data_IF_550570922972
#
_entry.id   IF_550570922972
#
_cell.length_a   1.000
_cell.length_b   1.000
_cell.length_c   1.000
_cell.angle_alpha   90.00
_cell.angle_beta   90.00
_cell.angle_gamma   90.00
#
_symmetry.space_group_name_H-M   'P 1'
#
loop_
_entity.id
_entity.type
_entity.pdbx_description
1 polymer ?
#
# COMPACT_ATOMS: atom_id res chain seq x y z
N UNK A 1 -44.06 -46.26 5.10
CA UNK A 1 -42.82 -45.53 3.63
C UNK A 1 -42.07 -44.65 4.88
N UNK A 2 -40.81 -45.02 4.07
CA UNK A 2 -39.62 -44.43 4.33
C UNK A 2 -39.26 -43.32 5.75
N UNK A 3 -38.08 -44.06 6.32
CA UNK A 3 -37.14 -42.91 6.42
C UNK A 3 -35.74 -42.27 5.46
N UNK A 4 -34.74 -41.71 5.36
CA UNK A 4 -34.63 -41.00 6.30
C UNK A 4 -33.88 -39.94 6.49
N UNK A 5 -33.23 -39.07 7.44
CA UNK A 5 -32.40 -38.45 8.30
C UNK A 5 -31.70 -36.83 7.71
N UNK A 6 -31.32 -36.25 8.55
CA UNK A 6 -30.44 -35.55 8.65
C UNK A 6 -29.71 -34.30 8.09
N UNK A 7 -29.90 -33.04 8.59
CA UNK A 7 -28.67 -31.37 8.64
C UNK A 7 -28.60 -31.15 7.48
N UNK A 8 -28.95 -29.71 7.15
CA UNK A 8 -27.88 -28.64 6.76
C UNK A 8 -28.50 -27.40 7.76
N UNK A 9 -27.72 -26.62 8.08
CA UNK A 9 -27.17 -25.34 8.82
C UNK A 9 -27.54 -24.14 7.58
N UNK A 10 -28.06 -23.08 8.27
CA UNK A 10 -28.20 -21.59 7.48
C UNK A 10 -29.99 -21.44 6.89
N UNK A 11 -30.22 -20.36 7.72
CA UNK A 11 -30.88 -19.25 6.84
C UNK A 11 -30.96 -18.05 7.60
N UNK A 12 -30.83 -17.21 7.15
CA UNK A 12 -30.49 -15.52 7.37
C UNK A 12 -32.11 -15.67 7.46
N UNK A 13 -32.47 -14.54 8.56
CA UNK A 13 -33.98 -13.60 8.69
C UNK A 13 -33.63 -12.72 9.40
N UNK A 14 -33.07 -11.52 8.53
CA UNK A 14 -33.00 -9.65 8.82
C UNK A 14 -34.87 -9.34 8.59
N UNK A 15 -35.25 -9.69 9.73
CA UNK A 15 -36.61 -8.75 10.14
C UNK A 15 -36.47 -7.33 9.69
N UNK A 16 -36.58 -6.76 8.38
CA UNK A 16 -36.73 -6.25 7.52
C UNK A 16 -37.19 -4.19 8.56
N UNK A 17 -37.09 -3.37 8.02
CA UNK A 17 -37.88 -2.03 8.18
C UNK A 17 -37.62 -1.65 6.82
N UNK A 18 -38.55 -1.25 6.04
CA UNK A 18 -38.66 -0.65 4.73
C UNK A 18 -38.77 1.11 5.01
N UNK A 19 -38.22 1.89 4.70
CA UNK A 19 -38.36 2.72 4.11
C UNK A 19 -37.45 2.84 2.49
N UNK A 20 -38.19 3.70 1.62
CA UNK A 20 -37.60 3.66 0.80
C UNK A 20 -37.43 5.30 0.38
N UNK A 21 -36.51 5.73 -0.36
CA UNK A 21 -35.23 6.28 -0.69
C UNK A 21 -35.99 8.40 -0.93
N UNK A 22 -35.47 9.21 -0.31
CA UNK A 22 -34.65 10.37 -1.40
C UNK A 22 -33.68 10.99 -0.48
N UNK A 23 -32.47 10.77 -0.80
CA UNK A 23 -31.55 11.65 0.16
C UNK A 23 -30.32 10.67 0.37
N UNK A 24 -29.10 10.28 -0.37
CA UNK A 24 -27.77 9.61 0.17
C UNK A 24 -27.38 9.87 1.23
N UNK A 25 -27.55 9.01 2.89
CA UNK A 25 -26.82 9.00 3.78
C UNK A 25 -26.21 7.94 4.06
N UNK A 26 -24.96 7.36 3.85
CA UNK A 26 -24.82 6.12 4.52
C UNK A 26 -24.79 6.16 5.54
N UNK A 27 -25.37 5.11 6.44
CA UNK A 27 -25.52 4.86 8.13
C UNK A 27 -23.55 4.36 8.48
N UNK A 28 -22.90 4.12 7.53
CA UNK A 28 -21.96 4.17 8.77
C UNK A 28 -21.37 5.28 8.82
N UNK A 29 -21.38 5.94 9.91
CA UNK A 29 -20.54 6.69 10.27
C UNK A 29 -19.22 6.06 10.88
N UNK A 30 -18.13 5.53 10.29
CA UNK A 30 -17.13 5.07 10.33
C UNK A 30 -16.01 6.76 10.69
N UNK A 31 -16.30 6.79 11.35
CA UNK A 31 -15.39 7.86 11.93
C UNK A 31 -13.93 7.16 12.40
N UNK A 32 -13.44 6.14 11.68
CA UNK A 32 -12.11 5.59 11.66
C UNK A 32 -11.35 6.56 12.74
N UNK A 33 -10.61 6.48 13.39
CA UNK A 33 -9.34 7.10 13.98
C UNK A 33 -8.95 7.59 12.44
N UNK A 34 -8.48 8.76 12.05
CA UNK A 34 -7.49 9.08 11.30
C UNK A 34 -6.30 9.24 11.66
N UNK A 35 -6.05 7.85 11.77
CA UNK A 35 -4.68 7.63 11.62
C UNK A 35 -3.91 8.13 10.54
N UNK A 36 -3.13 8.94 10.81
CA UNK A 36 -2.16 9.84 9.94
C UNK A 36 -1.63 8.72 8.99
N UNK A 37 -2.16 8.38 7.92
CA UNK A 37 -1.38 7.76 6.75
C UNK A 37 0.29 7.73 6.67
N UNK A 38 0.80 7.12 7.27
CA UNK A 38 2.71 6.90 7.03
C UNK A 38 3.10 7.09 5.74
N UNK A 39 3.53 8.25 5.74
CA UNK A 39 4.03 9.19 4.72
C UNK A 39 5.63 8.73 4.86
N UNK A 40 5.75 8.84 5.94
CA UNK A 40 7.81 8.42 5.73
C UNK A 40 7.88 7.76 7.14
N UNK A 41 8.96 6.62 7.30
CA UNK A 41 8.97 5.90 8.03
C UNK A 41 8.36 4.37 8.56
N UNK A 42 8.39 3.58 9.75
CA UNK A 42 7.20 3.12 9.93
C UNK A 42 5.98 2.56 10.09
N UNK A 43 5.55 2.16 9.24
CA UNK A 43 3.88 1.75 9.41
C UNK A 43 3.99 0.74 10.71
N UNK A 44 3.19 1.57 11.81
CA UNK A 44 2.86 0.86 13.12
C UNK A 44 1.86 -0.16 13.34
N UNK A 45 0.84 0.18 12.42
CA UNK A 45 -0.56 -1.07 12.10
C UNK A 45 -0.60 -1.11 10.80
N UNK A 46 -1.52 -2.05 10.60
CA UNK A 46 -2.35 -1.99 9.16
C UNK A 46 -3.09 -1.16 8.77
N UNK A 47 -2.87 -0.16 7.51
CA UNK A 47 -3.50 0.83 7.25
C UNK A 47 -3.86 0.59 5.55
N UNK A 48 -4.78 1.39 5.40
CA UNK A 48 -5.64 1.43 3.49
C UNK A 48 -5.39 2.71 3.58
N UNK A 49 -4.89 2.85 2.34
CA UNK A 49 -4.43 3.93 1.53
C UNK A 49 -5.36 4.18 0.26
N UNK A 50 -5.96 5.23 0.43
CA UNK A 50 -7.12 5.61 -0.82
C UNK A 50 -6.76 7.23 -1.81
N UNK A 51 -6.98 7.42 -2.49
CA UNK A 51 -6.93 9.20 -2.83
C UNK A 51 -5.32 9.20 -3.45
N UNK A 52 -4.97 10.64 -3.22
CA UNK A 52 -3.92 10.93 -3.55
C UNK A 52 -2.89 10.80 -2.38
N UNK A 53 -1.97 9.56 -2.03
CA UNK A 53 -0.59 9.96 -0.74
C UNK A 53 0.31 10.05 -1.59
N UNK A 54 1.11 11.58 -0.45
CA UNK A 54 2.29 11.87 -1.02
C UNK A 54 3.49 11.51 -0.04
N UNK A 55 4.40 10.14 -0.65
CA UNK A 55 5.50 10.16 0.40
C UNK A 55 6.45 11.13 0.13
N UNK A 56 7.33 11.04 1.41
CA UNK A 56 8.85 12.15 2.06
C UNK A 56 9.67 11.27 1.95
N UNK A 57 9.40 10.15 2.88
CA UNK A 57 10.61 9.49 2.87
C UNK A 57 10.57 7.55 3.05
N UNK A 58 11.35 7.00 3.27
CA UNK A 58 11.26 5.39 3.17
C UNK A 58 10.06 5.05 3.71
N UNK A 59 9.37 3.96 2.96
CA UNK A 59 8.23 3.73 4.01
C UNK A 59 8.75 1.79 4.11
N UNK A 60 9.22 1.84 5.75
CA UNK A 60 8.85 0.03 6.33
C UNK A 60 7.70 -0.12 6.35
N UNK A 61 7.14 -1.34 5.89
CA UNK A 61 5.91 -2.17 6.42
C UNK A 61 6.79 -3.45 7.13
N UNK A 62 6.26 -3.75 8.50
CA UNK A 62 6.86 -4.80 9.04
C UNK A 62 6.59 -5.87 9.16
N UNK A 63 6.96 -7.09 9.34
CA UNK A 63 6.17 -8.20 9.74
C UNK A 63 4.97 -8.16 10.29
N UNK A 64 4.28 -8.96 9.98
CA UNK A 64 2.60 -8.49 10.77
C UNK A 64 1.79 -7.66 10.25
N UNK A 65 2.36 -7.04 9.66
CA UNK A 65 1.49 -5.92 9.26
C UNK A 65 1.14 -5.65 7.57
N UNK A 66 0.25 -5.29 7.17
CA UNK A 66 -0.68 -5.29 5.99
C UNK A 66 -0.60 -3.61 5.44
N UNK A 67 -0.39 -3.12 4.37
CA UNK A 67 -0.77 -1.77 3.21
C UNK A 67 -1.84 -2.38 2.68
N UNK A 68 -2.67 -1.83 2.44
CA UNK A 68 -3.83 -2.20 1.73
C UNK A 68 -4.25 -0.67 0.69
N UNK A 69 -4.15 -1.15 -0.71
CA UNK A 69 -4.14 0.42 -1.60
C UNK A 69 -5.31 0.12 -2.69
N UNK A 70 -6.31 1.17 -2.31
CA UNK A 70 -7.38 0.73 -2.86
C UNK A 70 -7.20 1.10 -4.36
N UNK A 71 -8.06 0.84 -5.28
CA UNK A 71 -8.60 1.50 -6.61
C UNK A 71 -8.40 2.97 -6.83
N UNK A 72 -7.56 3.39 -7.52
CA UNK A 72 -7.80 4.60 -8.35
C UNK A 72 -6.80 5.23 -7.56
N UNK A 73 -6.19 5.08 -6.38
CA UNK A 73 -4.88 5.72 -5.84
C UNK A 73 -3.80 6.08 -6.35
N UNK A 74 -3.26 7.39 -6.07
CA UNK A 74 -2.11 8.26 -6.39
C UNK A 74 -1.42 7.75 -5.65
N UNK A 75 0.15 6.78 -5.78
CA UNK A 75 0.72 7.40 -4.53
C UNK A 75 2.02 8.20 -5.19
N UNK A 76 2.43 9.36 -4.79
CA UNK A 76 3.27 10.28 -5.34
C UNK A 76 4.22 10.32 -4.21
N UNK A 77 6.08 9.88 -5.03
CA UNK A 77 7.32 9.75 -4.24
C UNK A 77 7.38 11.27 -4.49
N UNK A 78 8.26 11.71 -3.32
CA UNK A 78 8.62 12.91 -3.34
C UNK A 78 10.51 13.21 -3.84
N UNK A 79 10.65 13.24 -4.94
CA UNK A 79 11.24 13.14 -6.14
C UNK A 79 12.96 13.16 -5.81
N UNK A 80 14.14 12.67 -5.65
CA UNK A 80 15.37 12.28 -4.84
C UNK A 80 15.46 13.12 -3.51
N UNK A 81 14.46 13.16 -2.84
CA UNK A 81 14.39 13.36 -1.58
C UNK A 81 13.54 12.38 -0.51
N UNK A 82 14.74 12.40 -0.06
CA UNK A 82 14.22 11.05 0.83
C UNK A 82 14.68 11.72 2.27
N UNK A 83 13.66 11.70 3.45
CA UNK A 83 13.70 12.04 4.99
C UNK A 83 13.92 11.12 5.83
N UNK A 84 14.36 9.63 5.52
CA UNK A 84 14.75 8.76 6.49
C UNK A 84 15.67 7.56 5.38
N UNK A 85 16.79 8.00 5.98
CA UNK A 85 18.06 6.52 4.95
C UNK A 85 17.80 5.33 5.90
N UNK A 86 17.62 4.12 5.39
CA UNK A 86 17.05 3.00 5.67
C UNK A 86 18.23 2.05 5.20
N UNK A 87 18.69 2.36 4.20
CA UNK A 87 20.13 1.35 3.41
C UNK A 87 21.23 1.09 4.26
N UNK A 88 21.48 1.26 5.48
CA UNK A 88 22.43 1.17 6.29
C UNK A 88 23.49 1.36 5.74
N UNK A 89 24.10 1.59 4.78
CA UNK A 89 25.17 2.64 3.94
C UNK A 89 25.37 3.89 3.95
N UNK A 90 24.55 4.53 4.27
CA UNK A 90 24.76 6.18 4.46
C UNK A 90 25.56 7.05 5.34
N UNK A 91 26.83 7.10 3.86
CA UNK A 91 27.34 8.41 4.06
C UNK A 91 26.97 9.85 4.14
N UNK A 92 26.78 10.52 4.91
CA UNK A 92 26.15 11.34 4.77
C UNK A 92 27.49 12.80 3.78
N UNK A 93 28.44 11.87 3.89
CA UNK A 93 29.67 12.92 2.99
C UNK A 93 29.38 12.46 1.40
N UNK A 94 29.24 11.44 1.28
CA UNK A 94 29.27 10.68 0.07
C UNK A 94 27.43 10.31 -0.27
N UNK A 95 27.12 11.43 -1.27
CA UNK A 95 25.40 12.03 -1.85
C UNK A 95 25.56 11.28 -3.14
N UNK A 96 26.55 10.05 -3.56
CA UNK A 96 26.67 9.38 -4.64
C UNK A 96 25.90 8.23 -4.64
N UNK A 97 25.82 7.64 -3.38
CA UNK A 97 24.57 6.17 -3.34
C UNK A 97 23.41 6.66 -3.65
N UNK A 98 23.01 6.04 -5.02
CA UNK A 98 21.48 6.56 -5.04
C UNK A 98 20.70 5.78 -4.53
N UNK A 99 20.89 5.39 -3.45
CA UNK A 99 20.00 4.69 -2.58
C UNK A 99 19.95 5.84 -1.37
N UNK A 100 20.39 6.68 -1.12
CA UNK A 100 20.63 7.73 0.19
C UNK A 100 19.34 9.06 -0.04
N UNK A 101 18.86 9.08 -1.56
CA UNK A 101 17.75 10.23 -1.69
C UNK A 101 16.68 9.48 -2.37
N UNK A 102 16.32 8.42 -3.01
CA UNK A 102 15.57 7.37 -3.59
C UNK A 102 14.45 7.12 -2.28
N UNK A 103 13.11 7.22 -2.19
CA UNK A 103 11.92 6.84 -1.35
C UNK A 103 12.09 5.19 -1.39
N UNK A 104 11.99 4.75 -0.85
CA UNK A 104 11.95 3.20 -1.19
C UNK A 104 10.74 2.18 -0.34
N UNK A 105 10.16 1.62 -0.72
CA UNK A 105 9.06 0.93 0.17
C UNK A 105 10.09 -0.65 1.04
N UNK A 106 10.15 -0.16 1.70
CA UNK A 106 10.41 -1.69 2.51
C UNK A 106 9.39 -3.17 2.71
N UNK A 107 9.82 -3.85 2.50
CA UNK A 107 7.96 -4.95 2.92
C UNK A 107 8.99 -6.05 2.97
N UNK A 108 8.72 -6.05 4.60
CA UNK A 108 8.59 -7.15 5.27
C UNK A 108 7.47 -7.46 6.04
N UNK A 109 5.89 -7.03 6.14
CA UNK A 109 5.21 -7.35 6.18
C UNK A 109 4.29 -7.96 4.69
N UNK A 110 3.08 -7.39 4.67
CA UNK A 110 2.28 -7.54 3.49
C UNK A 110 2.01 -5.88 2.48
N UNK A 111 1.69 -5.81 1.33
CA UNK A 111 1.46 -4.98 0.45
C UNK A 111 0.17 -5.40 -0.46
N UNK A 112 -0.75 -5.42 -0.83
CA UNK A 112 -2.16 -5.48 -1.56
C UNK A 112 -2.19 -4.12 -1.97
N UNK A 113 -2.38 -4.39 -3.02
CA UNK A 113 -2.64 -2.98 -3.96
C UNK A 113 -3.48 -3.33 -5.41
N UNK A 114 -4.92 -3.43 -5.43
CA UNK A 114 -5.80 -4.40 -6.15
C UNK A 114 -6.36 -2.54 -6.92
N UNK A 115 -5.80 -2.29 -8.07
CA UNK A 115 -6.13 -1.52 -8.51
C UNK A 115 -7.33 -2.09 -9.51
N UNK A 116 -8.27 -1.50 -10.68
CA UNK A 116 -9.20 -2.25 -11.92
C UNK A 116 -8.44 -1.70 -13.38
N UNK A 117 -8.72 -2.22 -14.19
CA UNK A 117 -8.73 -1.34 -15.54
C UNK A 117 -9.48 0.01 -15.87
N UNK A 118 -10.48 0.09 -15.14
CA UNK A 118 -11.30 1.83 -14.95
C UNK A 118 -10.29 2.97 -14.08
N UNK A 119 -10.20 2.09 -13.00
CA UNK A 119 -9.16 2.69 -12.16
C UNK A 119 -7.34 2.13 -11.41
N UNK A 120 -6.75 2.04 -11.94
CA UNK A 120 -5.55 1.62 -12.17
C UNK A 120 -4.83 2.21 -10.89
N UNK A 121 -4.15 1.85 -9.97
CA UNK A 121 -3.33 2.57 -9.01
C UNK A 121 -1.68 3.18 -9.69
N UNK A 122 -1.87 4.67 -9.49
CA UNK A 122 -0.64 5.06 -9.93
C UNK A 122 1.22 5.22 -8.96
N UNK A 123 1.98 4.55 -9.34
CA UNK A 123 3.14 4.70 -8.34
C UNK A 123 4.06 5.63 -8.77
N UNK A 124 4.08 6.77 -8.83
CA UNK A 124 4.65 8.15 -9.88
C UNK A 124 5.54 9.29 -8.86
N UNK A 125 6.54 9.85 -9.87
CA UNK A 125 6.94 10.63 -9.17
C UNK A 125 6.57 12.14 -9.65
N UNK A 126 6.77 12.59 -8.26
CA UNK A 126 6.01 14.64 -7.66
C UNK A 126 7.30 15.70 -9.30
N UNK A 127 8.13 14.98 -9.83
CA UNK A 127 8.91 15.96 -10.29
C UNK A 127 8.27 16.73 -11.53
N UNK A 128 8.63 18.16 -11.66
CA UNK A 128 7.86 18.68 -12.90
C UNK A 128 8.17 17.66 -14.13
N UNK A 129 9.92 17.42 -14.26
CA UNK A 129 10.13 16.18 -15.29
C UNK A 129 10.73 14.85 -14.88
N UNK A 130 9.53 14.49 -15.08
CA UNK A 130 10.14 12.91 -14.37
C UNK A 130 10.95 12.04 -15.26
N UNK A 131 11.78 11.78 -14.28
CA UNK A 131 12.83 10.73 -14.84
C UNK A 131 12.69 9.44 -14.52
N UNK A 132 13.89 8.36 -15.14
CA UNK A 132 14.13 7.04 -13.90
C UNK A 132 14.99 7.69 -13.49
N UNK A 133 14.35 7.22 -12.25
CA UNK A 133 15.70 7.02 -10.47
C UNK A 133 14.97 8.27 -10.01
N UNK A 134 13.72 8.92 -9.95
CA UNK A 134 13.44 9.35 -9.07
C UNK A 134 12.74 9.17 -7.55
N UNK A 135 12.67 7.71 -7.53
CA UNK A 135 12.37 7.05 -6.13
C UNK A 135 13.01 5.78 -6.46
N UNK A 136 13.05 5.08 -5.17
CA UNK A 136 13.78 3.69 -5.46
C UNK A 136 12.86 2.28 -6.07
N UNK A 137 12.13 1.91 -5.33
CA UNK A 137 11.01 0.59 -5.62
C UNK A 137 10.64 0.34 -4.93
N UNK A 138 10.01 -1.18 -5.19
CA UNK A 138 10.22 -1.82 -3.80
C UNK A 138 11.11 -2.96 -3.41
N UNK A 139 11.08 -2.96 -2.09
CA UNK A 139 12.45 -3.78 -1.47
C UNK A 139 11.68 -4.74 -0.53
N UNK A 140 11.44 -6.34 -1.20
CA UNK A 140 11.12 -6.94 -0.41
C UNK A 140 12.00 -8.16 0.11
N UNK A 141 11.56 -8.04 1.27
CA UNK A 141 12.66 -8.71 2.31
C UNK A 141 12.33 -10.00 2.57
N UNK A 142 13.02 -10.96 3.09
CA UNK A 142 12.90 -12.17 4.11
C UNK A 142 11.00 -12.46 3.62
N UNK A 143 9.95 -12.17 4.40
CA UNK A 143 8.81 -13.25 4.16
C UNK A 143 7.90 -12.14 3.59
N UNK A 144 8.11 -10.48 3.29
CA UNK A 144 7.82 -9.48 2.16
C UNK A 144 6.74 -10.71 1.40
N UNK A 145 5.14 -10.32 1.40
CA UNK A 145 4.58 -10.42 0.58
C UNK A 145 4.01 -9.04 -0.30
N UNK A 146 3.77 -9.55 -1.60
CA UNK A 146 3.17 -8.28 -2.45
C UNK A 146 2.10 -8.67 -3.22
N UNK A 147 0.98 -8.59 -3.50
CA UNK A 147 -0.03 -8.82 -4.68
C UNK A 147 -0.21 -7.28 -5.09
N UNK A 148 -0.28 -7.54 -6.61
CA UNK A 148 -1.00 -6.31 -7.19
C UNK A 148 -1.50 -6.60 -8.49
N UNK A 149 -2.54 -5.99 -8.86
CA UNK A 149 -3.44 -5.63 -9.88
C UNK A 149 -3.59 -4.43 -10.28
N UNK A 150 -3.57 -4.49 -11.32
CA UNK A 150 -3.55 -3.05 -12.23
C UNK A 150 -2.87 -2.16 -11.52
N UNK A 151 -1.58 -1.97 -11.35
CA UNK A 151 -0.98 -1.11 -10.85
C UNK A 151 0.17 -1.11 -11.69
N UNK A 152 0.54 0.25 -11.87
CA UNK A 152 1.59 0.97 -12.76
C UNK A 152 2.50 1.74 -12.03
N UNK A 153 3.71 1.48 -12.06
CA UNK A 153 5.25 2.18 -11.77
C UNK A 153 5.55 3.14 -12.67
N UNK A 154 5.98 4.26 -12.52
CA UNK A 154 7.04 5.16 -13.46
C UNK A 154 7.74 5.70 -12.22
N UNK A 155 8.77 5.85 -13.29
CA UNK A 155 10.26 6.55 -12.77
C UNK A 155 10.90 6.41 -11.62
N UNK A 156 10.69 5.08 -11.42
CA UNK A 156 11.56 4.21 -10.54
C UNK A 156 12.76 3.86 -10.71
N UNK A 157 13.98 3.96 -9.46
CA UNK A 157 15.20 3.13 -9.89
C UNK A 157 14.82 1.74 -10.66
N UNK A 158 14.25 0.99 -9.51
CA UNK A 158 14.10 -0.31 -9.69
C UNK A 158 12.55 -0.31 -9.67
N UNK A 159 11.83 -1.65 -10.36
CA UNK A 159 10.52 -1.91 -10.03
C UNK A 159 10.35 -2.89 -8.71
N UNK A 160 10.85 -3.69 -8.45
CA UNK A 160 11.21 -4.44 -7.68
C UNK A 160 12.44 -5.02 -7.41
N UNK A 161 12.50 -5.44 -5.94
CA UNK A 161 14.57 -6.08 -5.72
C UNK A 161 13.50 -6.85 -4.83
N UNK A 162 13.98 -8.42 -4.38
CA UNK A 162 13.89 -9.41 -3.85
C UNK A 162 14.91 -9.45 -2.93
N UNK A 163 15.39 -9.28 -2.12
CA UNK A 163 16.54 -9.08 -1.10
C UNK A 163 16.29 -10.83 -0.63
N UNK A 164 17.01 -11.85 -1.28
CA UNK A 164 17.32 -13.23 -0.64
C UNK A 164 18.50 -13.65 -0.21
N UNK A 165 18.38 -14.09 1.89
CA UNK A 165 19.47 -14.63 2.07
C UNK A 165 20.12 -15.94 0.97
N UNK A 166 21.54 -15.26 0.66
CA UNK A 166 21.94 -17.08 0.42
C UNK A 166 22.58 -17.91 1.26
N UNK A 167 21.66 -18.97 1.44
CA UNK A 167 21.45 -20.33 2.27
C UNK A 167 22.78 -20.76 2.67
#
# INVERSE_FOLDING_TARGET
MRQPRILLVSVVLCLGILQCDIGHRSPYNFTSPSYLRTTSGVMPVDEVWSGEILLTGDILIPFGVTLAIEPGTVVRFTARSDDQHWDGEFDPADRSTYGAVMISMLVYGTVIAQGTADAPILMISTAVSPDTMDWGGFEIFESGAVSLEQVVFKNSYQGFYFHSRSS
#
